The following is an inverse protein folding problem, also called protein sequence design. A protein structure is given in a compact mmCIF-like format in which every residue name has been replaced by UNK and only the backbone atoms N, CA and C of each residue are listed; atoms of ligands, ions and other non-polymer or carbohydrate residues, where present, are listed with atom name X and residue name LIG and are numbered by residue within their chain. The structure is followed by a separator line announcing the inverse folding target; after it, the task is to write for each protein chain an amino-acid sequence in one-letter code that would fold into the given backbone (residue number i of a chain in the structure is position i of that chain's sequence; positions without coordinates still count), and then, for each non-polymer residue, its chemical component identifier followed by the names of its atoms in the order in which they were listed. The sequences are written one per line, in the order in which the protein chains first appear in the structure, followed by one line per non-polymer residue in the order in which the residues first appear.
data_IF_949638735730
#
_entry.id   IF_949638735730
#
_cell.length_a   1.000
_cell.length_b   1.000
_cell.length_c   1.000
_cell.angle_alpha   90.00
_cell.angle_beta   90.00
_cell.angle_gamma   90.00
#
_symmetry.space_group_name_H-M   'P 1'
#
loop_
_entity.id
_entity.type
_entity.pdbx_description
1 polymer ?
#
# COMPACT_ATOMS: atom_id res chain seq x y z
N UNK A 1 2.49 -56.69 -37.33
CA UNK A 1 3.24 -55.20 -38.19
C UNK A 1 1.96 -54.40 -37.58
N UNK A 2 0.67 -54.72 -38.45
CA UNK A 2 -0.40 -54.50 -38.13
C UNK A 2 -1.03 -54.08 -36.17
N UNK A 3 -0.59 -54.87 -35.57
CA UNK A 3 -0.96 -54.82 -33.77
C UNK A 3 0.06 -54.05 -33.35
N UNK A 4 1.20 -53.89 -34.05
CA UNK A 4 2.24 -52.80 -33.61
C UNK A 4 1.80 -51.34 -34.48
N UNK A 5 1.12 -50.92 -35.40
CA UNK A 5 0.66 -50.19 -35.54
C UNK A 5 -0.94 -49.29 -34.55
N UNK A 6 -1.49 -50.17 -34.66
CA UNK A 6 -2.79 -50.47 -33.90
C UNK A 6 -2.09 -50.04 -32.29
N UNK A 7 -1.51 -50.19 -31.92
CA UNK A 7 -0.71 -50.59 -30.25
C UNK A 7 -0.57 -49.03 -30.42
N UNK A 8 0.35 -48.25 -31.37
CA UNK A 8 0.80 -47.40 -31.23
C UNK A 8 0.11 -46.07 -31.57
N UNK A 9 -1.24 -46.39 -32.52
CA UNK A 9 -2.17 -45.07 -32.70
C UNK A 9 -3.02 -45.01 -31.59
N UNK A 10 -3.43 -46.57 -30.87
CA UNK A 10 -4.18 -46.43 -29.25
C UNK A 10 -3.52 -45.47 -28.40
N UNK A 11 -2.31 -45.42 -28.04
CA UNK A 11 -1.69 -44.98 -27.25
C UNK A 11 -1.41 -43.43 -27.86
N UNK A 12 -0.86 -43.10 -28.78
CA UNK A 12 -1.51 -41.66 -29.39
C UNK A 12 -2.59 -41.43 -28.95
N UNK A 13 -3.59 -41.56 -29.15
CA UNK A 13 -5.06 -40.96 -29.07
C UNK A 13 -5.18 -41.03 -27.62
N UNK A 14 -5.32 -41.87 -26.50
CA UNK A 14 -5.20 -42.07 -25.36
C UNK A 14 -4.34 -41.02 -24.81
N UNK A 15 -2.81 -40.24 -25.35
CA UNK A 15 -2.43 -39.36 -24.97
C UNK A 15 -2.60 -38.23 -25.22
N UNK A 16 -3.06 -38.09 -26.37
CA UNK A 16 -3.70 -36.66 -26.70
C UNK A 16 -4.89 -36.76 -26.05
N UNK A 17 -6.33 -37.48 -25.42
CA UNK A 17 -7.02 -37.26 -24.71
C UNK A 17 -6.63 -36.77 -23.38
N UNK A 18 -5.54 -37.52 -22.84
CA UNK A 18 -5.14 -37.25 -21.32
C UNK A 18 -4.56 -35.71 -21.13
N UNK A 19 -4.17 -35.36 -22.34
CA UNK A 19 -3.22 -33.71 -22.41
C UNK A 19 -4.16 -32.65 -22.65
N UNK A 20 -6.04 -33.39 -23.29
CA UNK A 20 -6.99 -32.10 -23.49
C UNK A 20 -7.92 -32.10 -22.42
N UNK A 21 -7.33 -33.29 -21.45
CA UNK A 21 -8.07 -32.88 -20.06
C UNK A 21 -7.52 -32.45 -19.08
N UNK A 22 -6.19 -32.58 -19.09
CA UNK A 22 -5.03 -31.93 -18.42
C UNK A 22 -4.85 -30.00 -18.76
N UNK A 23 -5.17 -29.86 -20.18
CA UNK A 23 -5.45 -27.99 -20.36
C UNK A 23 -6.86 -27.65 -19.72
N UNK A 24 -8.02 -28.50 -20.09
CA UNK A 24 -9.15 -27.88 -19.37
C UNK A 24 -9.19 -27.61 -18.31
N UNK A 25 -8.01 -29.43 -17.07
CA UNK A 25 -7.99 -29.01 -15.67
C UNK A 25 -7.18 -27.49 -15.19
N UNK A 26 -6.39 -27.60 -16.02
CA UNK A 26 -5.09 -26.22 -16.00
C UNK A 26 -6.32 -24.29 -15.96
N UNK A 27 -7.06 -24.64 -17.54
CA UNK A 27 -7.88 -23.28 -17.59
C UNK A 27 -9.03 -23.36 -16.37
N UNK A 28 -9.75 -24.30 -15.92
CA UNK A 28 -10.57 -24.09 -14.69
C UNK A 28 -9.60 -23.98 -13.68
N UNK A 29 -8.45 -24.30 -13.21
CA UNK A 29 -7.49 -23.63 -11.97
C UNK A 29 -7.41 -22.47 -12.29
N UNK A 30 -6.94 -21.72 -13.26
CA UNK A 30 -6.72 -20.29 -13.92
C UNK A 30 -7.67 -19.26 -13.75
N UNK A 31 -9.41 -20.18 -14.15
CA UNK A 31 -9.79 -18.91 -13.96
C UNK A 31 -10.71 -19.15 -12.62
N UNK A 32 -10.24 -20.09 -11.48
CA UNK A 32 -10.45 -19.89 -10.56
C UNK A 32 -9.54 -18.81 -9.52
N UNK A 33 -8.17 -19.17 -9.62
CA UNK A 33 -7.04 -18.27 -9.47
C UNK A 33 -7.87 -16.24 -9.75
N UNK A 34 -8.01 -16.53 -10.75
CA UNK A 34 -8.20 -14.99 -11.26
C UNK A 34 -9.01 -14.41 -10.64
N UNK A 35 -10.61 -15.35 -10.42
CA UNK A 35 -11.87 -14.91 -9.76
C UNK A 35 -11.38 -14.86 -7.90
N UNK A 36 -10.50 -15.72 -7.33
CA UNK A 36 -9.75 -15.57 -6.47
C UNK A 36 -8.99 -14.11 -6.52
N UNK A 37 -8.54 -13.61 -7.01
CA UNK A 37 -7.47 -12.28 -7.24
C UNK A 37 -8.79 -11.51 -7.09
N UNK A 38 -9.12 -11.09 -8.38
CA UNK A 38 -10.23 -10.21 -8.07
C UNK A 38 -11.45 -10.32 -6.51
N UNK A 39 -11.55 -11.29 -6.39
CA UNK A 39 -12.74 -11.65 -4.57
C UNK A 39 -11.69 -10.76 -3.87
N UNK A 40 -9.95 -11.17 -3.81
CA UNK A 40 -8.87 -10.97 -2.99
C UNK A 40 -9.24 -9.36 -2.76
N UNK A 41 -8.86 -8.95 -4.34
CA UNK A 41 -8.73 -7.23 -4.44
C UNK A 41 -9.30 -6.45 -3.54
N UNK A 42 -11.10 -6.95 -3.26
CA UNK A 42 -12.43 -6.43 -3.11
C UNK A 42 -11.87 -6.56 -1.55
N UNK A 43 -11.08 -7.51 -1.00
CA UNK A 43 -11.04 -7.34 0.59
C UNK A 43 -9.46 -6.74 1.05
N UNK A 44 -9.89 -5.86 1.58
CA UNK A 44 -8.34 -4.67 1.68
C UNK A 44 -7.73 -6.08 2.62
N UNK A 45 -6.57 -5.79 2.78
CA UNK A 45 -5.42 -6.82 3.43
C UNK A 45 -5.16 -6.78 4.49
N UNK A 46 -5.75 -7.83 5.27
CA UNK A 46 -6.62 -6.95 6.85
C UNK A 46 -5.28 -6.89 7.47
N UNK A 47 -4.44 -6.34 7.72
CA UNK A 47 -3.44 -5.82 8.73
C UNK A 47 -4.72 -5.54 9.76
N UNK A 48 -4.90 -6.10 10.54
CA UNK A 48 -5.74 -5.88 11.58
C UNK A 48 -4.46 -4.30 12.84
N UNK A 49 -4.81 -3.33 11.76
CA UNK A 49 -4.42 -2.33 12.68
C UNK A 49 -5.48 -1.44 13.17
N UNK A 50 -5.80 -2.11 14.40
CA UNK A 50 -6.81 -1.73 15.54
C UNK A 50 -6.13 0.11 15.62
N UNK A 51 -7.83 1.01 15.17
CA UNK A 51 -7.18 2.81 15.20
C UNK A 51 -6.86 2.40 16.72
N UNK A 52 -5.37 2.96 17.33
CA UNK A 52 -4.88 2.72 18.80
C UNK A 52 -6.18 4.25 19.20
N UNK A 53 -6.71 3.73 20.80
CA UNK A 53 -8.02 4.61 20.99
C UNK A 53 -6.91 5.92 21.62
N UNK A 54 -7.88 7.00 21.04
CA UNK A 54 -7.22 8.10 21.02
C UNK A 54 -7.81 9.00 22.55
N UNK A 55 -8.03 7.62 23.22
CA UNK A 55 -9.16 8.86 24.83
C UNK A 55 -8.14 8.80 25.79
N UNK A 56 -6.90 8.95 26.03
CA UNK A 56 -5.83 9.53 26.41
C UNK A 56 -4.57 10.50 25.56
N UNK A 57 -5.14 10.77 24.56
CA UNK A 57 -4.44 11.71 23.98
C UNK A 57 -3.94 13.32 24.33
N UNK A 58 -3.26 13.16 25.53
CA UNK A 58 -3.16 14.62 25.92
C UNK A 58 -2.72 15.75 24.66
N UNK A 59 -3.14 16.56 24.55
CA UNK A 59 -2.53 17.53 23.76
C UNK A 59 -1.01 18.22 24.22
N UNK A 60 -0.42 18.69 23.69
CA UNK A 60 1.10 18.99 23.99
C UNK A 60 1.17 20.61 23.12
N UNK A 61 0.85 21.67 24.64
CA UNK A 61 1.13 23.25 24.13
C UNK A 61 2.96 23.38 24.10
N UNK A 62 3.30 23.88 22.94
CA UNK A 62 4.43 23.88 22.91
C UNK A 62 4.74 25.39 23.51
N UNK A 63 6.22 26.15 23.29
CA UNK A 63 6.56 27.63 24.33
C UNK A 63 6.07 28.82 22.90
N UNK A 64 5.68 28.12 21.61
CA UNK A 64 5.41 29.41 21.14
C UNK A 64 3.75 29.23 20.89
N UNK A 65 3.27 28.48 21.79
CA UNK A 65 1.66 28.79 22.40
C UNK A 65 0.82 27.49 21.45
N UNK A 66 1.00 26.72 20.11
CA UNK A 66 0.55 26.31 19.32
C UNK A 66 0.31 24.84 19.65
N UNK A 67 -0.59 24.15 19.98
CA UNK A 67 -1.09 23.03 20.72
C UNK A 67 -1.03 21.76 19.70
N UNK A 68 -0.19 20.87 19.85
CA UNK A 68 -0.22 19.84 18.80
C UNK A 68 -0.69 18.30 19.72
N UNK A 69 -1.70 17.59 18.76
CA UNK A 69 -2.38 16.45 18.97
C UNK A 69 -3.74 16.16 18.95
N UNK A 70 -4.56 17.69 19.25
CA UNK A 70 -6.00 18.00 18.36
C UNK A 70 -6.00 17.96 17.40
N UNK A 71 -6.44 17.48 16.45
CA UNK A 71 -7.00 17.63 15.09
C UNK A 71 -8.69 17.77 15.19
N UNK A 72 -9.03 19.02 15.95
CA UNK A 72 -10.18 19.29 15.81
C UNK A 72 -10.38 20.62 14.24
N UNK A 73 -11.44 20.08 13.62
CA UNK A 73 -11.74 20.31 12.16
C UNK A 73 -11.46 22.60 12.36
N UNK A 74 -10.84 23.13 13.13
CA UNK A 74 -10.85 24.65 12.99
C UNK A 74 -10.11 24.85 11.76
N UNK A 75 -10.49 25.68 10.43
CA UNK A 75 -9.42 26.08 9.48
C UNK A 75 -8.19 26.67 9.83
N UNK A 76 -7.01 26.54 8.98
CA UNK A 76 -5.61 27.42 8.68
C UNK A 76 -6.26 29.18 8.59
N UNK A 77 -6.40 29.68 9.45
CA UNK A 77 -6.80 30.94 9.74
C UNK A 77 -5.33 31.95 9.37
N UNK A 78 -4.94 32.15 8.51
CA UNK A 78 -3.50 32.25 7.91
C UNK A 78 -3.85 33.99 8.27
N UNK A 79 -3.26 34.49 9.16
CA UNK A 79 -3.63 36.05 9.20
C UNK A 79 -1.71 36.37 9.43
N UNK A 80 -1.41 37.33 8.52
CA UNK A 80 0.07 37.62 8.30
C UNK A 80 -0.11 38.89 9.43
N UNK A 81 0.95 39.32 9.51
CA UNK A 81 1.93 40.90 10.03
C UNK A 81 1.41 41.80 10.81
N UNK A 82 2.39 42.11 11.77
CA UNK A 82 2.55 43.59 12.02
C UNK A 82 4.01 43.94 11.87
N UNK A 83 4.81 44.90 11.62
CA UNK A 83 6.02 44.89 12.27
C UNK A 83 5.96 45.97 13.25
N UNK A 84 7.89 46.28 13.94
CA UNK A 84 7.99 47.63 14.01
C UNK A 84 7.91 47.66 15.40
N UNK A 85 9.32 47.22 16.38
CA UNK A 85 9.85 48.14 17.50
C UNK A 85 11.26 48.15 16.85
N UNK A 86 11.69 48.92 16.28
CA UNK A 86 13.23 49.06 16.28
C UNK A 86 14.04 49.35 17.41
N UNK A 87 15.30 48.76 18.09
CA UNK A 87 16.39 49.30 18.74
C UNK A 87 17.44 48.87 18.77
N UNK A 88 18.89 49.01 17.85
CA UNK A 88 20.02 48.87 18.07
C UNK A 88 19.99 48.66 19.68
N UNK A 89 21.51 47.73 20.00
CA UNK A 89 22.72 47.47 19.31
C UNK A 89 23.58 46.24 20.00
N UNK A 90 24.57 45.78 19.42
CA UNK A 90 25.74 46.19 18.94
C UNK A 90 26.59 44.76 18.12
N UNK A 91 27.64 45.38 17.65
CA UNK A 91 28.62 44.56 16.39
C UNK A 91 29.34 42.71 17.28
N UNK A 92 29.53 42.35 17.38
CA UNK A 92 30.55 40.84 16.94
C UNK A 92 30.60 39.97 15.79
N UNK A 93 30.98 40.50 14.62
CA UNK A 93 32.13 39.67 13.65
C UNK A 93 31.82 38.12 14.39
N UNK A 94 31.18 37.98 12.75
CA UNK A 94 31.45 35.91 12.30
C UNK A 94 31.84 36.52 10.55
N UNK A 95 33.76 36.15 10.99
CA UNK A 95 34.42 35.44 9.74
C UNK A 95 35.21 34.11 10.07
N UNK A 96 34.67 33.21 9.99
CA UNK A 96 35.76 31.94 9.11
C UNK A 96 35.24 31.98 8.05
N UNK A 97 36.98 32.04 7.50
CA UNK A 97 37.44 30.86 6.39
C UNK A 97 39.24 32.20 5.56
N UNK A 98 40.42 31.28 6.26
CA UNK A 98 40.56 30.56 5.25
C UNK A 98 42.37 30.51 5.61
#
# INVERSE_FOLDING_TARGET
MEDTLNQFMQVSISNQKNIDASIKNLEVQVGQLEKQMYEHESGSFSATIEVNPREQCKAVTTRRGTVVGLKEKNEFSENKTNEGVEKTSDEKEVVEKK
#
